data_IF_779530896891
#
_entry.id   IF_779530896891
#
_cell.length_a   1.000
_cell.length_b   1.000
_cell.length_c   1.000
_cell.angle_alpha   90.00
_cell.angle_beta   90.00
_cell.angle_gamma   90.00
#
_symmetry.space_group_name_H-M   'P 1'
#
loop_
_entity.id
_entity.type
_entity.pdbx_description
1 polymer ?
#
# COMPACT_ATOMS: atom_id res chain seq x y z
N UNK A 1 5.77 -5.30 -17.63
CA UNK A 1 5.40 -4.16 -17.00
C UNK A 1 4.21 -4.98 -15.69
N UNK A 2 3.24 -5.62 -16.31
CA UNK A 2 2.44 -6.17 -15.20
C UNK A 2 2.82 -7.40 -14.48
N UNK A 3 3.62 -8.28 -14.71
CA UNK A 3 4.09 -9.01 -14.03
C UNK A 3 5.04 -9.26 -13.31
N UNK A 4 6.21 -7.90 -13.93
CA UNK A 4 7.00 -7.39 -12.64
C UNK A 4 6.60 -6.92 -12.06
N UNK A 5 5.27 -6.36 -11.69
CA UNK A 5 5.19 -5.34 -10.62
C UNK A 5 4.41 -6.42 -9.65
N UNK A 6 3.49 -7.70 -10.27
CA UNK A 6 3.00 -8.60 -9.16
C UNK A 6 4.20 -9.39 -8.77
N UNK A 7 5.31 -9.16 -9.31
CA UNK A 7 6.52 -9.85 -8.69
C UNK A 7 7.13 -9.36 -7.40
N UNK A 8 7.33 -8.40 -7.62
CA UNK A 8 7.63 -7.01 -6.75
C UNK A 8 6.70 -7.03 -5.34
N UNK A 9 5.05 -7.26 -5.94
CA UNK A 9 4.19 -7.26 -4.60
C UNK A 9 4.67 -8.16 -4.23
N UNK A 10 4.43 -9.71 -4.64
CA UNK A 10 4.27 -10.71 -3.84
C UNK A 10 5.88 -11.03 -2.87
N UNK A 11 7.08 -10.19 -3.66
CA UNK A 11 8.19 -10.41 -2.52
C UNK A 11 7.96 -9.33 -1.50
N UNK A 12 7.16 -8.22 -1.39
CA UNK A 12 6.77 -6.82 -0.37
C UNK A 12 5.94 -7.44 0.30
N UNK A 13 5.17 -8.50 0.34
CA UNK A 13 4.21 -9.73 0.99
C UNK A 13 4.99 -10.63 1.99
N UNK A 14 5.76 -11.10 0.99
CA UNK A 14 6.62 -11.64 1.82
C UNK A 14 7.33 -11.15 3.17
N UNK A 15 8.05 -10.30 2.59
CA UNK A 15 9.01 -9.76 3.58
C UNK A 15 8.40 -9.02 4.78
N UNK A 16 6.71 -8.33 4.59
CA UNK A 16 5.85 -8.06 5.27
C UNK A 16 5.81 -9.71 6.26
N UNK A 17 4.86 -10.41 5.98
CA UNK A 17 4.90 -11.48 6.84
C UNK A 17 5.88 -11.79 7.73
N UNK A 18 7.30 -11.64 6.96
CA UNK A 18 8.89 -12.13 8.23
C UNK A 18 8.54 -11.37 9.09
N UNK A 19 8.75 -10.14 8.93
CA UNK A 19 8.66 -8.91 9.95
C UNK A 19 7.56 -9.18 10.69
N UNK A 20 5.99 -9.20 10.64
CA UNK A 20 4.81 -9.76 11.56
C UNK A 20 5.35 -10.96 12.27
N UNK A 21 6.07 -12.49 11.96
CA UNK A 21 6.40 -13.56 12.23
C UNK A 21 7.84 -13.01 13.27
N UNK A 22 8.77 -12.73 12.84
CA UNK A 22 9.72 -12.14 13.91
C UNK A 22 9.94 -11.33 14.80
N UNK A 23 8.46 -10.72 15.05
CA UNK A 23 8.32 -9.68 15.94
C UNK A 23 8.75 -8.19 15.55
N UNK A 24 9.84 -8.10 14.53
CA UNK A 24 10.10 -6.86 14.03
C UNK A 24 9.17 -5.28 13.65
N UNK A 25 9.28 -4.92 14.95
CA UNK A 25 8.39 -3.81 15.08
C UNK A 25 9.05 -2.55 14.48
N UNK A 26 10.63 -2.12 14.26
CA UNK A 26 10.90 -1.56 13.84
C UNK A 26 10.35 -1.20 11.79
N UNK A 27 10.86 -2.56 11.69
CA UNK A 27 10.47 -2.91 10.00
C UNK A 27 9.13 -2.29 9.62
N UNK A 28 8.03 -2.76 10.37
CA UNK A 28 6.84 -2.73 10.67
C UNK A 28 6.21 -0.99 10.87
N UNK A 29 6.99 -0.52 11.17
CA UNK A 29 6.57 1.03 11.89
C UNK A 29 7.46 1.50 10.57
N UNK A 30 8.35 1.86 10.03
CA UNK A 30 8.95 2.21 8.91
C UNK A 30 8.25 2.19 8.00
N UNK A 31 7.41 0.92 7.61
CA UNK A 31 6.86 0.38 6.61
C UNK A 31 5.20 1.46 6.29
N UNK A 32 4.82 1.36 7.69
CA UNK A 32 3.51 2.37 7.90
C UNK A 32 3.68 3.27 7.80
N UNK A 33 5.04 3.92 8.30
CA UNK A 33 4.75 5.27 8.36
C UNK A 33 5.05 5.96 6.77
N UNK A 34 5.87 5.31 5.66
CA UNK A 34 6.01 5.17 4.86
C UNK A 34 5.08 5.76 3.75
N UNK A 35 3.68 4.13 3.80
CA UNK A 35 2.89 4.24 3.41
C UNK A 35 1.72 5.39 3.99
N UNK A 36 1.69 5.84 5.23
CA UNK A 36 0.78 7.30 5.55
C UNK A 36 1.31 8.00 4.78
N UNK A 37 2.71 8.60 4.74
CA UNK A 37 2.85 9.45 3.97
C UNK A 37 2.52 9.59 2.53
N UNK A 38 3.13 8.51 1.65
CA UNK A 38 2.26 8.09 0.25
C UNK A 38 0.28 8.54 0.12
N UNK A 39 -0.22 8.22 1.39
CA UNK A 39 -1.96 8.32 1.44
C UNK A 39 -1.98 10.10 1.43
N UNK A 40 -1.25 11.09 2.72
CA UNK A 40 -1.28 12.31 2.46
C UNK A 40 -0.87 12.87 1.37
N UNK A 41 -0.03 12.22 0.23
CA UNK A 41 0.42 13.22 -0.62
C UNK A 41 -0.98 12.67 -1.57
N UNK A 42 -1.22 11.61 -1.79
CA UNK A 42 -2.39 11.80 -2.67
C UNK A 42 -3.07 12.48 -2.36
N UNK A 43 -3.89 12.64 -0.83
CA UNK A 43 -4.70 13.86 -0.19
C UNK A 43 -4.65 14.95 -0.86
N UNK A 44 -3.21 15.34 -0.21
CA UNK A 44 -2.95 16.67 -1.14
C UNK A 44 -2.93 17.32 -2.61
N UNK A 45 -2.52 16.18 -3.39
CA UNK A 45 -3.13 16.10 -4.92
C UNK A 45 -4.07 16.36 -5.31
N UNK A 46 -5.33 16.30 -4.57
CA UNK A 46 -6.55 15.91 -4.98
C UNK A 46 -7.07 14.82 -5.38
N UNK A 47 -6.15 13.72 -5.34
CA UNK A 47 -6.20 12.62 -6.19
C UNK A 47 -7.70 12.14 -5.48
N UNK A 48 -7.48 12.17 -4.26
CA UNK A 48 -8.50 11.17 -3.42
C UNK A 48 -10.06 11.27 -3.59
N UNK A 49 -10.52 10.50 -3.57
CA UNK A 49 -12.75 10.62 -3.26
C UNK A 49 -13.06 9.63 -2.48
N UNK A 50 -14.01 10.63 -1.68
CA UNK A 50 -13.93 9.58 -0.54
C UNK A 50 -15.82 8.56 -0.39
N UNK A 51 -15.96 8.45 -2.10
CA UNK A 51 -16.56 7.42 -1.89
C UNK A 51 -15.52 5.75 -1.94
N UNK A 52 -16.68 4.82 -1.46
CA UNK A 52 -16.46 3.84 -1.91
C UNK A 52 -15.33 3.53 -3.00
N UNK A 53 -14.23 2.56 -3.53
CA UNK A 53 -13.43 2.02 -4.55
C UNK A 53 -13.15 3.33 -5.03
N UNK A 54 -12.86 4.19 -4.35
CA UNK A 54 -12.51 5.67 -5.22
C UNK A 54 -13.28 6.13 -5.94
N UNK A 55 -14.77 5.96 -5.96
CA UNK A 55 -15.62 6.80 -6.69
C UNK A 55 -15.60 5.97 -7.95
N UNK A 56 -15.02 4.97 -7.97
CA UNK A 56 -14.91 3.76 -9.21
C UNK A 56 -16.63 3.41 -9.74
N UNK A 57 -17.42 3.71 -10.72
CA UNK A 57 -18.32 2.94 -11.17
C UNK A 57 -17.54 1.55 -11.71
N UNK A 58 -18.52 0.73 -10.99
CA UNK A 58 -18.08 -0.61 -12.18
C UNK A 58 -19.66 -0.22 -12.97
N UNK A 59 -19.10 0.40 -13.91
CA UNK A 59 -20.04 -0.03 -15.06
C UNK A 59 -20.88 -1.05 -16.03
N UNK A 60 -21.76 -1.03 -15.63
CA UNK A 60 -23.17 -1.41 -16.27
C UNK A 60 -22.81 -1.91 -17.43
#
# INVERSE_FOLDING_TARGET
>A
AVLEMLGRFSEDLTALQRAILSGDGETLFDLFTRTRAIRRQVIEQGQDDERPDFGRGHGE
#
